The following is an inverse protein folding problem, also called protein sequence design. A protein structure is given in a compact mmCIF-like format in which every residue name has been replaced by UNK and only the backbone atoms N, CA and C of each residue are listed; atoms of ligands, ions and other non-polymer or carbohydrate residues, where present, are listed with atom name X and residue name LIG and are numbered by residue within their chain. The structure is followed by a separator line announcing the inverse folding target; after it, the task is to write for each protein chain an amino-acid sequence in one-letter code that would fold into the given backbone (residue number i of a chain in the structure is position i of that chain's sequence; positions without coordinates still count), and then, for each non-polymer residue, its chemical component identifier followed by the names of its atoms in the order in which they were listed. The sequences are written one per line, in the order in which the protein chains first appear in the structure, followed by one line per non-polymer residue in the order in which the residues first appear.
data_IF_824321154413
#
_entry.id   IF_824321154413
#
_cell.length_a   1.000
_cell.length_b   1.000
_cell.length_c   1.000
_cell.angle_alpha   90.00
_cell.angle_beta   90.00
_cell.angle_gamma   90.00
#
_symmetry.space_group_name_H-M   'P 1'
#
loop_
_entity.id
_entity.type
_entity.pdbx_description
1 polymer ?
#
# COMPACT_ATOMS: atom_id res chain seq x y z
N UNK A 1 -12.71 47.60 -13.51
CA UNK A 1 -11.28 46.61 -14.06
C UNK A 1 -11.09 45.76 -12.34
N UNK A 2 -11.37 45.69 -11.81
CA UNK A 2 -11.18 44.92 -10.40
C UNK A 2 -12.21 43.90 -10.29
N UNK A 3 -13.33 43.66 -10.82
CA UNK A 3 -14.30 42.31 -10.88
C UNK A 3 -13.74 41.81 -12.28
N UNK A 4 -13.30 42.59 -13.71
CA UNK A 4 -13.11 41.43 -14.22
C UNK A 4 -11.56 40.76 -13.86
N UNK A 5 -11.01 41.29 -13.32
CA UNK A 5 -9.47 40.64 -12.77
C UNK A 5 -9.54 39.30 -11.84
N UNK A 6 -10.99 39.69 -10.58
CA UNK A 6 -11.38 38.65 -10.06
C UNK A 6 -11.76 36.90 -10.96
N UNK A 7 -12.56 37.79 -11.83
CA UNK A 7 -13.28 36.74 -12.52
C UNK A 7 -12.35 35.96 -13.57
N UNK A 8 -10.96 36.92 -14.08
CA UNK A 8 -9.86 35.72 -14.74
C UNK A 8 -8.99 34.91 -13.75
N UNK A 9 -8.73 35.23 -12.40
CA UNK A 9 -8.74 34.79 -11.39
C UNK A 9 -8.90 33.57 -11.30
N UNK A 10 -10.55 33.58 -11.06
CA UNK A 10 -10.95 32.17 -11.30
C UNK A 10 -11.37 31.47 -12.20
N UNK A 11 -11.44 31.64 -13.15
CA UNK A 11 -11.73 30.80 -14.14
C UNK A 11 -9.84 30.80 -14.55
N UNK A 12 -8.72 31.32 -14.21
CA UNK A 12 -7.91 30.68 -13.90
C UNK A 12 -7.24 29.43 -13.04
N UNK A 13 -8.01 29.91 -11.97
CA UNK A 13 -7.96 28.93 -10.93
C UNK A 13 -8.67 27.13 -10.74
N UNK A 14 -9.50 27.78 -11.62
CA UNK A 14 -11.00 26.32 -12.42
C UNK A 14 -9.81 25.80 -13.11
N UNK A 15 -9.08 26.37 -14.03
CA UNK A 15 -8.18 25.97 -15.39
C UNK A 15 -6.84 25.18 -14.60
N UNK A 16 -6.30 25.34 -13.74
CA UNK A 16 -5.49 25.00 -12.70
C UNK A 16 -5.57 23.87 -11.81
N UNK A 17 -6.76 23.61 -11.12
CA UNK A 17 -7.29 22.70 -10.52
C UNK A 17 -7.69 21.37 -11.24
N UNK A 18 -6.58 21.02 -11.91
CA UNK A 18 -6.60 19.22 -12.30
C UNK A 18 -6.48 18.06 -11.38
N UNK A 19 -7.72 17.45 -11.19
CA UNK A 19 -7.30 16.21 -10.28
C UNK A 19 -6.37 15.86 -10.44
N UNK A 20 -5.40 15.55 -9.41
CA UNK A 20 -4.26 14.80 -9.34
C UNK A 20 -4.74 12.96 -8.98
N UNK A 21 -4.60 12.52 -9.93
CA UNK A 21 -4.59 11.20 -9.69
C UNK A 21 -3.38 10.19 -9.26
N UNK A 22 -4.22 9.83 -7.88
CA UNK A 22 -3.06 9.47 -6.80
C UNK A 22 -2.63 8.45 -7.15
N UNK A 23 -1.00 8.59 -8.44
CA UNK A 23 -0.27 7.75 -8.56
C UNK A 23 0.40 6.68 -7.46
N UNK A 24 0.59 5.26 -7.47
CA UNK A 24 1.57 4.86 -6.46
C UNK A 24 2.94 5.06 -6.55
N UNK A 25 3.38 5.17 -5.18
CA UNK A 25 4.85 5.16 -5.20
C UNK A 25 5.49 4.49 -5.90
N UNK A 26 6.95 5.26 -6.63
CA UNK A 26 8.04 4.00 -7.24
C UNK A 26 9.20 4.69 -6.92
N UNK A 27 10.14 3.76 -6.08
CA UNK A 27 11.66 4.15 -5.83
C UNK A 27 12.52 3.63 -6.62
N UNK A 28 13.67 4.88 -7.32
CA UNK A 28 14.56 4.24 -7.85
C UNK A 28 16.01 4.59 -7.28
N UNK A 29 17.04 3.63 -6.89
CA UNK A 29 18.29 3.51 -6.61
C UNK A 29 18.91 2.95 -7.55
N UNK A 30 19.94 3.19 -7.46
CA UNK A 30 21.23 2.37 -7.94
C UNK A 30 22.38 3.65 -8.33
N UNK A 31 23.38 2.86 -9.29
CA UNK A 31 24.48 3.69 -9.88
C UNK A 31 24.56 3.13 -11.27
N UNK A 32 25.76 3.29 -11.67
CA UNK A 32 26.12 3.66 -13.49
C UNK A 32 25.70 2.52 -14.02
N UNK A 33 25.69 0.96 -13.17
CA UNK A 33 25.43 0.28 -13.91
C UNK A 33 23.99 -0.83 -13.31
N UNK A 34 24.01 -0.75 -12.27
CA UNK A 34 22.42 -0.97 -11.66
C UNK A 34 21.30 -0.37 -11.38
N UNK A 35 20.19 -0.75 -11.83
CA UNK A 35 19.16 0.22 -11.38
C UNK A 35 17.62 -0.60 -10.84
N UNK A 36 17.90 -0.57 -9.51
CA UNK A 36 16.58 -1.13 -8.97
C UNK A 36 15.70 -0.43 -8.43
N UNK A 37 14.15 -0.44 -8.60
CA UNK A 37 12.87 0.02 -8.57
C UNK A 37 12.33 -1.11 -7.04
N UNK A 38 11.83 -0.30 -6.50
CA UNK A 38 11.30 -0.34 -5.00
C UNK A 38 9.37 -0.53 -5.55
N UNK A 39 9.02 -1.03 -5.77
CA UNK A 39 7.60 -1.05 -5.70
C UNK A 39 6.78 -1.59 -4.71
N UNK A 40 5.88 -0.63 -3.58
CA UNK A 40 5.17 -1.38 -2.75
C UNK A 40 4.06 -2.38 -2.92
N UNK A 41 3.93 -3.94 -2.61
CA UNK A 41 2.48 -4.52 -3.04
C UNK A 41 1.50 -4.07 -2.55
N UNK A 42 0.68 -3.24 -3.49
CA UNK A 42 -0.61 -3.26 -2.33
C UNK A 42 -1.59 -4.00 -2.61
N UNK A 43 -1.80 -4.68 -1.05
CA UNK A 43 -2.78 -6.18 -1.13
C UNK A 43 -4.21 -6.16 -1.24
N UNK A 44 -4.94 -5.20 -1.60
CA UNK A 44 -6.60 -4.74 -2.53
C UNK A 44 -6.89 -3.29 -2.98
N UNK A 45 -6.66 -3.69 -4.34
CA UNK A 45 -7.44 -2.38 -4.88
C UNK A 45 -8.41 -2.55 -5.48
N UNK A 46 -9.68 -1.45 -5.49
CA UNK A 46 -11.09 -1.53 -5.84
C UNK A 46 -10.76 -1.97 -7.58
N UNK A 47 -11.85 -2.85 -7.95
CA UNK A 47 -12.25 -3.50 -9.24
C UNK A 47 -12.01 -2.02 -10.12
N UNK A 48 -11.34 -2.52 -11.03
CA UNK A 48 -11.01 -1.68 -12.20
C UNK A 48 -10.03 -0.12 -11.46
N UNK A 49 -9.07 -0.37 -10.45
CA UNK A 49 -8.70 0.78 -10.32
C UNK A 49 -7.18 0.89 -11.08
N UNK A 50 -6.69 1.60 -11.95
CA UNK A 50 -5.79 1.59 -12.63
C UNK A 50 -4.82 2.34 -12.15
N UNK A 51 -3.98 1.47 -11.22
CA UNK A 51 -2.73 1.39 -10.87
C UNK A 51 -1.61 1.48 -11.47
N UNK A 52 -1.55 1.23 -12.82
CA UNK A 52 -0.49 1.34 -13.66
C UNK A 52 -0.11 2.58 -14.74
N UNK A 53 0.88 2.97 -14.54
CA UNK A 53 1.08 3.93 -15.13
C UNK A 53 2.22 3.85 -16.07
N UNK A 54 2.85 5.04 -16.63
CA UNK A 54 3.59 4.29 -17.62
C UNK A 54 4.96 4.61 -17.23
N UNK A 55 5.39 5.04 -15.74
CA UNK A 55 6.26 4.99 -15.06
C UNK A 55 6.47 3.32 -14.24
N UNK A 56 5.45 3.13 -14.37
CA UNK A 56 5.65 1.73 -13.44
C UNK A 56 5.52 0.42 -14.64
N UNK A 57 4.78 0.74 -15.72
CA UNK A 57 4.92 -0.06 -16.94
C UNK A 57 6.45 0.35 -17.45
N UNK A 58 7.48 1.08 -17.55
CA UNK A 58 8.35 1.12 -17.92
C UNK A 58 9.82 0.61 -17.07
N UNK A 59 9.46 0.77 -15.62
CA UNK A 59 10.02 -0.03 -14.82
C UNK A 59 9.86 -1.50 -14.46
N UNK A 60 8.77 -1.71 -14.64
CA UNK A 60 8.95 -3.22 -15.51
C UNK A 60 9.18 -3.53 -16.69
N UNK A 61 8.94 -3.05 -17.22
CA UNK A 61 9.68 -3.36 -19.00
C UNK A 61 11.36 -3.32 -18.95
N UNK A 62 12.01 -2.50 -18.41
CA UNK A 62 13.02 -2.86 -18.37
C UNK A 62 14.27 -3.49 -17.01
N UNK A 63 13.47 -3.94 -16.04
CA UNK A 63 13.52 -4.57 -15.25
C UNK A 63 14.16 -6.33 -15.86
N UNK A 64 15.59 -6.51 -15.76
CA UNK A 64 15.76 -8.08 -15.57
C UNK A 64 15.30 -8.82 -15.15
N UNK A 65 15.22 -8.68 -13.43
CA UNK A 65 15.03 -9.46 -12.35
C UNK A 65 13.74 -8.64 -11.68
N UNK A 66 12.54 -9.72 -10.94
CA UNK A 66 11.51 -9.61 -10.21
C UNK A 66 12.13 -10.22 -8.80
N UNK A 67 12.38 -9.58 -7.73
CA UNK A 67 12.88 -9.90 -6.23
C UNK A 67 11.18 -9.75 -5.53
N UNK A 68 10.89 -10.76 -4.55
CA UNK A 68 9.58 -10.68 -3.87
C UNK A 68 10.42 -11.59 -2.93
N UNK A 69 9.16 -10.67 -1.76
CA UNK A 69 9.81 -11.00 -0.46
C UNK A 69 9.12 -12.40 -0.24
N UNK A 70 8.12 -13.07 -0.35
CA UNK A 70 8.21 -14.60 -0.44
C UNK A 70 7.31 -15.24 -1.85
N UNK A 71 7.56 -16.80 -2.49
CA UNK A 71 7.11 -17.06 -2.99
C UNK A 71 6.04 -17.12 -2.52
N UNK A 72 4.65 -16.78 -3.20
CA UNK A 72 3.37 -17.18 -2.90
C UNK A 72 2.99 -18.20 -3.88
N UNK A 73 3.29 -19.10 -3.41
CA UNK A 73 3.11 -20.41 -4.05
C UNK A 73 1.63 -20.23 -3.93
N UNK A 74 0.74 -20.97 -5.36
CA UNK A 74 -0.73 -21.26 -5.63
C UNK A 74 -0.84 -21.99 -4.64
N UNK A 75 -0.99 -22.84 -3.86
CA UNK A 75 -1.18 -23.97 -2.93
C UNK A 75 -1.14 -22.92 -1.82
N UNK A 76 -2.04 -23.04 -1.36
CA UNK A 76 -2.63 -21.73 0.12
C UNK A 76 -1.93 -22.53 1.16
N UNK A 77 -1.48 -24.24 1.22
CA UNK A 77 -1.18 -25.17 2.36
C UNK A 77 0.54 -24.83 2.70
N UNK A 78 1.14 -23.92 1.31
CA UNK A 78 2.71 -23.74 1.09
C UNK A 78 2.92 -22.77 1.91
N UNK A 79 1.89 -21.30 2.20
CA UNK A 79 2.09 -20.34 2.78
C UNK A 79 2.12 -20.10 4.21
N UNK A 80 1.27 -21.15 4.81
CA UNK A 80 0.81 -21.30 5.53
C UNK A 80 1.72 -22.09 6.95
N UNK A 81 3.32 -22.97 5.54
CA UNK A 81 4.46 -23.31 6.27
C UNK A 81 5.53 -22.48 6.65
N UNK A 82 5.44 -21.09 6.10
CA UNK A 82 6.15 -20.11 5.91
C UNK A 82 5.87 -19.15 7.30
N UNK A 83 4.82 -19.74 8.08
CA UNK A 83 4.53 -18.78 9.39
C UNK A 83 4.54 -20.06 10.54
N UNK A 84 5.42 -19.99 11.20
CA UNK A 84 5.32 -21.01 12.35
C UNK A 84 3.87 -20.98 13.04
N UNK A 85 3.36 -22.04 14.05
CA UNK A 85 1.87 -22.16 14.90
C UNK A 85 2.05 -21.01 15.62
N UNK A 86 1.12 -20.83 15.84
CA UNK A 86 1.17 -20.09 17.32
C UNK A 86 1.97 -20.26 18.60
N UNK A 87 2.53 -19.31 19.04
CA UNK A 87 3.17 -19.83 20.47
C UNK A 87 2.04 -19.76 21.51
N UNK A 88 1.36 -20.62 21.96
CA UNK A 88 0.68 -20.72 23.07
C UNK A 88 1.22 -19.97 24.50
N UNK A 89 2.28 -19.93 24.46
CA UNK A 89 2.69 -18.96 25.70
C UNK A 89 1.99 -17.46 25.73
N UNK A 90 1.97 -17.00 24.35
CA UNK A 90 1.83 -15.71 23.82
C UNK A 90 0.36 -15.20 24.51
N UNK A 91 -0.08 -13.77 25.48
CA UNK A 91 -1.26 -13.68 25.25
C UNK A 91 -2.16 -13.06 24.18
N UNK A 92 -3.34 -12.97 24.03
CA UNK A 92 -4.04 -12.49 22.85
C UNK A 92 -3.48 -11.57 21.56
N UNK A 93 -4.06 -11.23 20.62
CA UNK A 93 -3.27 -10.14 20.14
C UNK A 93 -3.12 -8.86 20.96
N UNK A 94 -4.54 -8.88 21.38
CA UNK A 94 -5.26 -7.21 21.76
C UNK A 94 -4.27 -6.72 23.05
N UNK A 95 -3.69 -7.69 24.11
CA UNK A 95 -2.84 -7.99 25.20
C UNK A 95 -1.86 -7.47 24.52
N UNK A 96 -1.08 -8.07 23.34
CA UNK A 96 0.42 -7.77 23.12
C UNK A 96 0.43 -6.26 23.14
N UNK A 97 -0.47 -5.47 23.02
CA UNK A 97 0.06 -4.08 22.83
C UNK A 97 -0.34 -3.24 24.15
N UNK A 98 0.50 -1.99 24.12
CA UNK A 98 0.10 -1.54 25.38
C UNK A 98 -1.25 -0.78 25.77
N UNK A 99 -1.72 -1.24 27.33
CA UNK A 99 -3.38 -0.93 27.42
C UNK A 99 -3.88 0.51 26.93
N UNK A 100 -2.99 1.52 26.47
CA UNK A 100 -3.65 3.20 26.32
C UNK A 100 -4.12 2.61 24.51
N UNK A 101 -3.23 1.59 24.18
CA UNK A 101 -3.32 1.52 22.49
C UNK A 101 -4.72 0.64 22.41
N UNK A 102 -4.85 -0.41 23.00
CA UNK A 102 -5.78 -1.47 23.27
C UNK A 102 -7.08 -0.40 22.67
N UNK A 103 -7.92 -0.10 22.56
CA UNK A 103 -9.13 1.06 22.02
C UNK A 103 -8.89 0.89 20.58
N UNK A 104 -7.72 1.38 20.44
CA UNK A 104 -7.58 2.32 18.95
C UNK A 104 -7.16 1.01 18.31
N UNK A 105 -6.50 0.06 18.91
CA UNK A 105 -6.30 -1.18 18.08
C UNK A 105 -7.51 -2.29 17.61
N UNK A 106 -8.33 -2.07 18.55
CA UNK A 106 -9.70 -2.82 18.62
C UNK A 106 -10.53 -2.33 17.58
N UNK A 107 -10.96 -0.59 17.66
CA UNK A 107 -10.80 0.10 16.10
C UNK A 107 -10.87 -0.06 15.05
N UNK A 108 -9.22 -0.20 14.99
CA UNK A 108 -8.76 -1.16 14.07
C UNK A 108 -9.09 -2.11 13.17
N UNK A 109 -9.06 -3.11 13.91
CA UNK A 109 -9.57 -4.15 13.91
C UNK A 109 -11.16 -4.63 13.44
N UNK A 110 -12.26 -3.71 13.90
CA UNK A 110 -13.45 -3.68 13.54
C UNK A 110 -13.57 -3.10 12.17
N UNK A 111 -12.84 -2.03 11.65
CA UNK A 111 -13.06 -1.48 10.62
C UNK A 111 -12.25 -2.59 9.32
N UNK A 112 -11.41 -3.35 9.63
CA UNK A 112 -10.82 -4.20 8.89
C UNK A 112 -11.40 -5.16 8.78
N UNK A 113 -12.43 -5.90 9.74
CA UNK A 113 -13.37 -6.62 9.80
C UNK A 113 -12.66 -8.01 9.79
N UNK A 114 -11.37 -7.75 11.09
CA UNK A 114 -10.46 -8.65 11.08
C UNK A 114 -11.07 -9.58 12.23
N UNK A 115 -10.78 -10.74 12.67
CA UNK A 115 -11.20 -11.42 13.96
C UNK A 115 -10.40 -10.94 14.65
N UNK A 116 -9.82 -10.33 16.02
CA UNK A 116 -8.90 -10.65 17.08
C UNK A 116 -7.85 -11.96 16.90
N UNK A 117 -8.60 -13.20 16.95
CA UNK A 117 -8.45 -14.56 17.60
C UNK A 117 -7.91 -15.01 15.87
N UNK A 118 -8.09 -14.43 14.53
CA UNK A 118 -6.92 -15.01 13.55
C UNK A 118 -5.97 -14.36 13.57
N UNK A 119 -5.33 -13.49 14.23
CA UNK A 119 -4.08 -12.71 14.71
C UNK A 119 -3.62 -12.87 15.59
N UNK A 120 -4.13 -13.50 17.11
CA UNK A 120 -3.92 -14.42 18.19
C UNK A 120 -2.92 -15.30 17.72
N UNK A 121 -2.48 -15.51 16.48
CA UNK A 121 -1.80 -16.47 16.23
C UNK A 121 -0.39 -16.66 16.98
#
# INVERSE_FOLDING_TARGET
MRFLRRLLAAALALTLAAPVTAAPALWRFGDKDTTIYLFGTIHALPPGYRWQDARIRRAMASADTLVIETIIDKAPQAIARLFPPPDPSLPPIIERVPEKSRKAFAAILERAKLDPAMLSR
#
